data_IF_680984886337
#
_entry.id   IF_680984886337
#
_cell.length_a   1.000
_cell.length_b   1.000
_cell.length_c   1.000
_cell.angle_alpha   90.00
_cell.angle_beta   90.00
_cell.angle_gamma   90.00
#
_symmetry.space_group_name_H-M   'P 1'
#
loop_
_entity.id
_entity.type
_entity.pdbx_description
1 polymer ?
#
# COMPACT_ATOMS: atom_id res chain seq x y z
N UNK A 1 18.19 -7.61 -33.96
CA UNK A 1 18.55 -7.76 -32.47
C UNK A 1 17.56 -6.53 -31.92
N UNK A 2 17.28 -6.56 -30.98
CA UNK A 2 16.46 -6.30 -30.49
C UNK A 2 16.92 -4.90 -29.68
N UNK A 3 16.88 -3.55 -29.83
CA UNK A 3 17.72 -2.73 -28.83
C UNK A 3 17.04 -2.70 -27.69
N UNK A 4 17.77 -2.70 -26.66
CA UNK A 4 18.06 -2.85 -25.11
C UNK A 4 16.80 -1.94 -24.89
N UNK A 5 16.66 -0.17 -25.38
CA UNK A 5 15.23 0.03 -24.77
C UNK A 5 13.85 -0.52 -25.65
N UNK A 6 13.90 -0.97 -26.86
CA UNK A 6 12.72 -1.52 -27.08
C UNK A 6 12.43 -3.19 -26.17
N UNK A 7 13.40 -3.86 -25.66
CA UNK A 7 13.47 -4.72 -25.25
C UNK A 7 12.86 -4.68 -23.50
N UNK A 8 13.31 -3.21 -23.04
CA UNK A 8 12.88 -2.53 -21.54
C UNK A 8 11.03 -2.15 -21.38
N UNK A 9 10.99 -1.47 -22.62
CA UNK A 9 9.23 -1.22 -23.27
C UNK A 9 8.82 -2.44 -23.12
N UNK A 10 9.19 -3.37 -23.86
CA UNK A 10 8.38 -4.65 -23.68
C UNK A 10 7.89 -5.53 -22.85
N UNK A 11 9.21 -5.13 -21.78
CA UNK A 11 8.53 -5.73 -20.64
C UNK A 11 7.71 -5.15 -19.68
N UNK A 12 7.99 -4.16 -19.28
CA UNK A 12 7.58 -2.48 -18.72
C UNK A 12 5.75 -2.67 -19.19
N UNK A 13 5.63 -3.05 -20.43
CA UNK A 13 4.20 -2.84 -21.35
C UNK A 13 3.39 -5.08 -20.43
N UNK A 14 4.37 -6.00 -20.97
CA UNK A 14 3.78 -7.04 -20.14
C UNK A 14 3.57 -7.05 -18.37
N UNK A 15 4.48 -6.37 -17.69
CA UNK A 15 4.37 -6.56 -16.19
C UNK A 15 2.71 -5.38 -15.95
N UNK A 16 2.74 -4.86 -17.02
CA UNK A 16 1.45 -3.46 -16.74
C UNK A 16 -0.09 -4.58 -16.56
N UNK A 17 0.20 -5.39 -18.14
CA UNK A 17 -0.76 -6.43 -17.67
C UNK A 17 -0.87 -7.53 -17.17
N UNK A 18 -0.24 -7.78 -16.69
CA UNK A 18 0.48 -9.16 -15.56
C UNK A 18 -0.29 -8.52 -14.15
N UNK A 19 -0.31 -7.50 -13.75
CA UNK A 19 -0.48 -6.68 -12.74
C UNK A 19 -1.70 -5.85 -12.60
N UNK A 20 -2.89 -5.70 -13.63
CA UNK A 20 -4.11 -5.57 -14.05
C UNK A 20 -4.79 -6.85 -13.60
N UNK A 21 -4.38 -7.91 -14.55
CA UNK A 21 -4.78 -9.27 -14.68
C UNK A 21 -4.91 -10.06 -12.70
N UNK A 22 -3.78 -9.36 -12.36
CA UNK A 22 -3.88 -9.98 -10.79
C UNK A 22 -4.41 -9.27 -9.65
N UNK A 23 -5.35 -7.97 -10.19
CA UNK A 23 -6.11 -6.49 -9.30
C UNK A 23 -7.11 -7.21 -9.61
N UNK A 24 -7.94 -7.62 -10.19
CA UNK A 24 -9.37 -8.33 -10.51
C UNK A 24 -9.35 -8.85 -9.11
N UNK A 25 -8.59 -10.13 -9.27
CA UNK A 25 -8.93 -11.21 -8.43
C UNK A 25 -8.47 -10.87 -6.95
N UNK A 26 -7.11 -9.70 -7.13
CA UNK A 26 -7.43 -9.17 -5.02
C UNK A 26 -8.05 -8.65 -4.82
N UNK A 27 -8.94 -7.83 -5.80
CA UNK A 27 -10.04 -6.87 -5.19
C UNK A 27 -11.53 -7.87 -5.25
N UNK A 28 -11.69 -9.22 -5.53
CA UNK A 28 -12.89 -10.01 -5.43
C UNK A 28 -12.53 -10.18 -4.36
N UNK A 29 -10.77 -10.67 -3.93
CA UNK A 29 -10.68 -11.72 -2.56
C UNK A 29 -10.95 -10.32 -1.40
N UNK A 30 -10.19 -9.49 -1.66
CA UNK A 30 -10.92 -8.54 -0.25
C UNK A 30 -12.46 -8.30 0.23
N UNK A 31 -13.24 -7.92 -0.95
CA UNK A 31 -14.60 -8.14 -1.16
C UNK A 31 -15.06 -9.10 -0.26
N UNK A 32 -14.40 -10.22 -0.85
CA UNK A 32 -15.23 -11.64 0.15
C UNK A 32 -14.55 -11.66 1.26
N UNK A 33 -13.42 -11.37 1.74
CA UNK A 33 -12.88 -10.88 2.99
C UNK A 33 -13.90 -10.36 3.96
N UNK A 34 -14.15 -9.16 3.44
CA UNK A 34 -14.89 -8.09 4.53
C UNK A 34 -16.62 -8.67 4.47
N UNK A 35 -17.09 -9.38 3.40
CA UNK A 35 -18.52 -10.02 3.27
C UNK A 35 -18.60 -10.95 4.38
N UNK A 36 -17.19 -12.14 4.70
CA UNK A 36 -17.88 -12.88 5.11
C UNK A 36 -17.20 -12.37 6.46
N UNK A 37 -16.52 -12.18 6.85
CA UNK A 37 -16.15 -11.28 8.50
C UNK A 37 -17.73 -10.50 8.90
N UNK A 38 -17.61 -9.63 8.34
CA UNK A 38 -19.21 -9.05 8.36
C UNK A 38 -20.78 -10.10 8.85
N UNK A 39 -20.64 -10.88 8.02
CA UNK A 39 -21.84 -11.36 7.87
C UNK A 39 -21.87 -12.84 8.58
N UNK A 40 -20.92 -13.34 9.34
CA UNK A 40 -20.86 -14.56 10.05
C UNK A 40 -20.09 -14.12 11.53
N UNK A 41 -21.27 -14.45 12.30
CA UNK A 41 -21.11 -13.97 13.94
C UNK A 41 -19.69 -14.73 14.79
N UNK A 42 -19.47 -16.13 13.74
CA UNK A 42 -18.01 -16.52 14.03
C UNK A 42 -16.41 -15.99 14.11
N UNK A 43 -16.81 -14.64 13.08
CA UNK A 43 -15.76 -13.94 13.09
C UNK A 43 -15.47 -12.29 13.83
N UNK A 44 -16.46 -12.16 14.79
CA UNK A 44 -16.35 -10.65 15.67
C UNK A 44 -15.63 -11.09 16.32
N UNK A 45 -14.48 -11.44 16.71
CA UNK A 45 -13.39 -11.31 17.38
C UNK A 45 -12.57 -9.91 17.15
N UNK A 46 -11.59 -9.75 18.02
CA UNK A 46 -11.30 -8.38 17.56
C UNK A 46 -9.57 -8.93 16.88
N UNK A 47 -9.41 -9.85 16.28
CA UNK A 47 -8.04 -10.71 15.14
C UNK A 47 -8.73 -9.90 13.89
N UNK A 48 -10.20 -10.50 13.60
CA UNK A 48 -10.71 -10.51 12.58
C UNK A 48 -11.33 -8.92 11.86
N UNK A 49 -11.48 -8.20 13.26
CA UNK A 49 -12.42 -6.75 12.97
C UNK A 49 -11.21 -5.91 12.59
N UNK A 50 -9.45 -6.27 12.89
CA UNK A 50 -8.33 -6.05 12.35
C UNK A 50 -8.28 -6.22 11.13
N UNK A 51 -8.40 -7.11 10.56
CA UNK A 51 -8.26 -8.00 9.31
C UNK A 51 -9.32 -6.93 8.17
N UNK A 52 -10.32 -6.63 8.99
CA UNK A 52 -11.46 -6.32 7.89
C UNK A 52 -10.83 -4.38 7.80
N UNK A 53 -10.25 -4.35 8.89
CA UNK A 53 -9.90 -2.80 9.00
C UNK A 53 -8.92 -1.92 7.81
N UNK A 54 -8.04 -3.46 7.44
CA UNK A 54 -6.97 -3.40 7.22
C UNK A 54 -7.64 -3.68 5.48
N UNK A 55 -8.35 -4.45 5.10
CA UNK A 55 -8.90 -4.69 3.94
C UNK A 55 -10.03 -3.73 2.96
N UNK A 56 -10.48 -3.03 4.18
CA UNK A 56 -10.96 -1.27 3.27
C UNK A 56 -9.71 -0.35 2.63
N UNK A 57 -8.65 0.02 3.59
CA UNK A 57 -7.64 0.63 2.66
C UNK A 57 -6.93 -0.35 1.14
N UNK A 58 -7.06 -1.68 1.60
CA UNK A 58 -6.21 -2.54 0.65
C UNK A 58 -7.34 -2.35 -0.79
N UNK A 59 -8.47 -2.22 -0.49
CA UNK A 59 -9.43 -2.34 -1.55
C UNK A 59 -9.54 -0.58 -2.45
N UNK A 60 -9.54 0.53 -1.39
CA UNK A 60 -9.51 1.66 -1.48
C UNK A 60 -8.39 2.13 -2.46
N UNK A 61 -6.98 1.24 -2.60
CA UNK A 61 -5.58 1.67 -2.69
C UNK A 61 -5.38 1.03 -4.10
N UNK A 62 -6.27 -0.16 -4.09
CA UNK A 62 -6.72 -1.06 -5.21
C UNK A 62 -6.97 -0.58 -6.47
N UNK A 63 -8.21 0.12 -6.19
CA UNK A 63 -9.13 0.70 -7.12
C UNK A 63 -8.59 2.15 -7.44
N UNK A 64 -7.75 2.51 -6.38
CA UNK A 64 -7.07 4.04 -6.95
C UNK A 64 -6.21 4.35 -7.79
N UNK A 65 -5.14 2.90 -7.72
CA UNK A 65 -4.05 2.88 -8.20
C UNK A 65 -4.34 2.45 -9.37
N UNK A 66 -5.81 1.48 -9.81
CA UNK A 66 -5.95 1.18 -10.91
C UNK A 66 -6.34 2.42 -12.13
N UNK A 67 -7.20 3.09 -11.52
CA UNK A 67 -7.21 4.36 -12.31
C UNK A 67 -6.37 5.65 -12.03
N UNK A 68 -5.66 5.65 -11.42
CA UNK A 68 -4.71 6.83 -11.01
C UNK A 68 -3.48 6.52 -12.05
N UNK A 69 -3.03 4.96 -12.24
CA UNK A 69 -1.68 4.77 -12.54
C UNK A 69 -1.86 3.83 -13.59
N UNK A 70 -2.37 2.57 -13.84
CA UNK A 70 -2.45 1.40 -14.87
C UNK A 70 -3.39 1.77 -15.62
N UNK A 71 -4.56 2.17 -15.72
CA UNK A 71 -5.09 2.53 -16.65
C UNK A 71 -4.25 3.69 -17.75
N UNK A 72 -3.85 4.87 -16.89
CA UNK A 72 -3.36 5.76 -17.88
C UNK A 72 -2.18 5.35 -18.40
N UNK A 73 -1.27 3.80 -17.88
CA UNK A 73 -0.45 3.47 -18.43
C UNK A 73 -0.72 2.45 -19.84
N UNK A 74 -1.98 1.79 -19.79
CA UNK A 74 -2.37 1.21 -20.84
C UNK A 74 -3.24 2.49 -22.04
N UNK A 75 -3.50 3.04 -21.79
CA UNK A 75 -4.62 3.90 -22.80
C UNK A 75 -4.69 5.11 -22.10
N UNK A 76 -3.61 5.84 -21.34
CA UNK A 76 -3.73 6.97 -20.96
C UNK A 76 -3.51 8.28 -22.57
N UNK A 77 -3.16 7.45 -23.70
CA UNK A 77 -3.65 8.47 -24.67
C UNK A 77 -4.45 8.94 -25.32
N UNK A 78 -5.63 7.79 -24.86
CA UNK A 78 -7.20 8.00 -25.44
C UNK A 78 -7.57 8.53 -24.53
N UNK A 79 -7.18 8.56 -22.73
CA UNK A 79 -7.91 9.46 -21.43
C UNK A 79 -7.42 10.61 -21.70
N UNK A 80 -6.42 11.09 -22.30
CA UNK A 80 -5.74 12.54 -21.64
C UNK A 80 -6.54 13.77 -22.30
N UNK A 81 -7.14 13.72 -23.10
CA UNK A 81 -8.26 14.78 -23.12
C UNK A 81 -9.30 14.79 -22.12
N UNK A 82 -9.74 13.72 -21.37
CA UNK A 82 -10.35 13.87 -20.52
C UNK A 82 -9.98 13.56 -18.79
N UNK A 83 -8.53 13.41 -18.96
CA UNK A 83 -7.85 13.67 -17.61
C UNK A 83 -6.76 14.89 -17.43
N UNK A 84 -6.87 15.69 -18.81
CA UNK A 84 -6.22 17.08 -18.94
C UNK A 84 -7.16 17.89 -18.14
N UNK A 85 -8.76 17.82 -18.48
CA UNK A 85 -9.81 18.35 -17.75
C UNK A 85 -9.60 18.29 -16.58
N UNK A 86 -9.41 17.67 -15.48
CA UNK A 86 -9.79 17.25 -14.50
C UNK A 86 -9.03 18.79 -13.57
N UNK A 87 -10.11 19.13 -12.39
CA UNK A 87 -9.83 20.04 -11.69
C UNK A 87 -8.27 19.33 -10.54
N UNK A 88 -7.68 20.13 -10.15
CA UNK A 88 -6.10 19.81 -9.24
C UNK A 88 -7.17 18.80 -8.13
N UNK A 89 -8.09 19.59 -7.68
CA UNK A 89 -8.41 19.03 -6.30
C UNK A 89 -8.73 17.12 -6.60
N UNK A 90 -8.87 17.00 -7.94
CA UNK A 90 -9.53 15.13 -8.15
C UNK A 90 -7.88 14.53 -8.24
N UNK A 91 -6.80 14.87 -8.52
CA UNK A 91 -5.16 14.79 -8.68
C UNK A 91 -4.89 15.24 -7.25
N UNK A 92 -4.69 15.77 -6.55
CA UNK A 92 -4.84 15.89 -4.89
C UNK A 92 -5.78 14.45 -4.10
N UNK A 93 -7.16 14.60 -4.25
CA UNK A 93 -7.56 13.28 -3.90
C UNK A 93 -6.96 12.17 -4.25
N UNK A 94 -6.21 12.06 -5.74
CA UNK A 94 -5.62 10.53 -6.06
C UNK A 94 -4.21 10.26 -5.15
N UNK A 95 -3.86 11.24 -4.81
CA UNK A 95 -2.81 11.62 -4.11
C UNK A 95 -2.46 11.32 -2.72
N UNK A 96 -3.80 11.81 -1.88
CA UNK A 96 -4.52 11.71 -0.56
C UNK A 96 -4.81 10.25 -0.71
N UNK A 97 -5.59 9.73 -1.72
CA UNK A 97 -5.92 8.42 -0.94
C UNK A 97 -4.57 7.01 -1.31
N UNK A 98 -3.71 7.77 -2.24
CA UNK A 98 -2.62 6.70 -2.27
C UNK A 98 -1.58 6.49 -1.33
N UNK A 99 -1.78 7.95 -0.69
CA UNK A 99 -1.02 8.44 0.93
C UNK A 99 -1.70 7.78 2.14
N UNK A 100 -2.69 7.50 1.88
CA UNK A 100 -3.76 7.73 3.23
C UNK A 100 -3.89 6.00 3.39
N UNK A 101 -3.94 5.21 2.06
CA UNK A 101 -4.15 3.77 2.02
C UNK A 101 -3.11 3.33 2.64
N UNK A 102 -2.08 3.44 1.92
CA UNK A 102 -0.64 3.05 2.66
C UNK A 102 -0.48 3.13 3.99
N UNK A 103 -0.26 4.58 4.32
CA UNK A 103 -0.35 4.55 5.60
C UNK A 103 -1.39 3.81 6.80
N UNK A 104 -2.86 3.83 6.32
CA UNK A 104 -3.51 2.79 6.78
C UNK A 104 -3.52 1.51 6.75
N UNK A 105 -2.79 0.93 6.17
CA UNK A 105 -2.15 -0.13 5.88
C UNK A 105 -1.62 -0.86 6.99
N UNK A 106 -0.46 0.36 6.85
CA UNK A 106 0.86 -0.16 7.66
C UNK A 106 0.14 0.12 9.10
N UNK A 107 -0.22 0.65 9.82
CA UNK A 107 -0.74 0.92 10.91
C UNK A 107 -1.36 -0.08 11.50
N UNK A 108 -2.67 -0.68 10.58
CA UNK A 108 -3.46 -1.72 10.81
C UNK A 108 -2.43 -2.94 10.59
N UNK A 109 -1.41 -3.46 9.81
CA UNK A 109 -0.31 -4.61 10.03
C UNK A 109 0.19 -4.75 11.08
N UNK A 110 0.69 -3.07 11.56
CA UNK A 110 1.35 -3.53 12.73
C UNK A 110 -0.03 -3.73 13.80
N UNK A 111 -1.21 -2.84 14.32
CA UNK A 111 -2.27 -3.77 15.28
C UNK A 111 -2.65 -5.46 15.01
N UNK A 112 -2.14 -5.91 13.86
CA UNK A 112 -2.66 -7.19 13.35
C UNK A 112 -1.22 -8.13 14.65
N UNK A 113 -0.33 -7.47 14.05
CA UNK A 113 1.07 -8.16 14.78
C UNK A 113 1.14 -7.71 15.98
N UNK A 114 0.80 -7.08 16.91
CA UNK A 114 0.50 -7.00 18.53
C UNK A 114 -0.42 -7.48 18.37
N UNK A 115 -1.88 -7.71 18.51
CA UNK A 115 -3.04 -8.41 18.65
C UNK A 115 -2.85 -9.97 18.61
N UNK A 116 -1.66 -10.35 17.17
CA UNK A 116 -1.18 -11.93 17.97
C UNK A 116 -0.09 -11.93 18.76
N UNK A 117 1.05 -10.87 18.93
CA UNK A 117 1.72 -11.28 19.92
C UNK A 117 1.37 -10.85 21.60
N UNK A 118 0.20 -9.95 21.84
CA UNK A 118 -0.29 -10.20 23.13
C UNK A 118 -1.29 -11.29 23.05
N UNK A 119 -1.88 -12.05 22.36
CA UNK A 119 -2.39 -13.32 22.21
C UNK A 119 -1.60 -14.41 22.80
N UNK A 120 -0.35 -14.48 22.34
CA UNK A 120 0.59 -15.45 22.72
C UNK A 120 1.31 -15.17 24.09
N UNK A 121 1.28 -14.22 24.51
CA UNK A 121 1.87 -13.49 25.97
C UNK A 121 1.01 -13.49 27.15
N UNK A 122 -0.57 -13.15 26.28
CA UNK A 122 -1.71 -12.85 27.65
C UNK A 122 -2.57 -13.64 27.01
N UNK A 123 -2.85 -15.02 26.68
CA UNK A 123 -4.20 -15.50 26.65
C UNK A 123 -4.80 -15.20 26.89
N UNK A 124 -5.21 -15.25 28.44
CA UNK A 124 -6.48 -15.48 29.15
C UNK A 124 -7.26 -14.16 29.43
N UNK A 125 -6.31 -12.83 28.67
CA UNK A 125 -7.11 -11.39 28.91
C UNK A 125 -6.92 -10.89 27.76
N UNK A 126 -6.39 -11.55 26.51
CA UNK A 126 -6.44 -10.87 25.21
C UNK A 126 -7.36 -9.54 24.77
N UNK A 127 -8.33 -10.86 24.76
CA UNK A 127 -9.50 -10.91 23.84
C UNK A 127 -10.48 -9.61 24.95
N UNK A 128 -10.75 -9.25 25.65
CA UNK A 128 -11.07 -8.23 26.33
C UNK A 128 -10.19 -7.24 26.46
N UNK A 129 -8.94 -7.07 26.50
CA UNK A 129 -8.00 -6.02 26.40
C UNK A 129 -8.43 -5.76 24.79
N UNK A 130 -8.43 -6.45 23.49
CA UNK A 130 -8.67 -5.71 22.24
C UNK A 130 -10.08 -5.64 21.65
N UNK A 131 -10.90 -6.01 22.64
CA UNK A 131 -12.27 -5.09 22.27
C UNK A 131 -12.34 -3.77 22.89
N UNK A 132 -11.81 -3.69 24.04
CA UNK A 132 -11.51 -2.49 24.64
C UNK A 132 -11.11 -1.28 24.06
N UNK A 133 -10.04 -1.36 23.31
CA UNK A 133 -9.15 -1.15 22.47
C UNK A 133 -9.22 -0.55 21.06
N UNK A 134 -10.03 -1.52 20.46
CA UNK A 134 -10.95 -1.46 18.88
C UNK A 134 -10.92 -0.28 18.50
N UNK A 135 -12.14 0.23 19.06
CA UNK A 135 -12.56 1.77 18.34
C UNK A 135 -11.19 2.41 18.78
N UNK A 136 -10.37 2.55 19.73
CA UNK A 136 -9.65 4.23 19.42
C UNK A 136 -8.43 3.36 18.44
N UNK A 137 -8.24 2.16 18.16
CA UNK A 137 -7.37 1.86 17.29
C UNK A 137 -7.67 1.71 15.82
N UNK A 138 -8.93 2.04 15.45
CA UNK A 138 -9.96 2.20 14.10
C UNK A 138 -9.52 3.72 14.14
N UNK A 139 -10.06 4.38 15.23
CA UNK A 139 -9.80 5.79 14.56
C UNK A 139 -8.26 6.06 14.26
N UNK A 140 -7.57 5.78 15.09
CA UNK A 140 -5.86 6.10 15.21
C UNK A 140 -5.78 5.84 13.75
N UNK A 141 -5.86 4.36 13.20
CA UNK A 141 -5.83 3.34 12.13
C UNK A 141 -6.23 4.71 11.01
N UNK A 142 -7.55 5.21 10.65
CA UNK A 142 -8.14 6.13 9.75
C UNK A 142 -8.20 8.02 10.02
N UNK A 143 -7.82 8.10 11.15
CA UNK A 143 -7.52 9.68 11.38
C UNK A 143 -6.21 10.09 11.00
N UNK A 144 -5.37 9.09 11.65
CA UNK A 144 -3.86 10.03 11.32
C UNK A 144 -3.12 9.66 10.26
N UNK A 145 -3.64 8.80 8.82
CA UNK A 145 -3.31 8.97 8.12
C UNK A 145 -3.68 10.22 7.16
N UNK A 146 -5.61 10.74 7.56
CA UNK A 146 -5.95 11.63 7.53
C UNK A 146 -5.40 12.89 7.53
N UNK A 147 -4.82 13.07 8.57
CA UNK A 147 -4.18 14.42 8.85
C UNK A 147 -2.92 14.05 8.43
N UNK A 148 -2.16 13.30 8.00
CA UNK A 148 -0.89 13.78 7.55
C UNK A 148 -0.90 13.86 5.96
N UNK A 149 -1.61 13.53 5.43
CA UNK A 149 -2.14 13.39 3.98
C UNK A 149 -2.84 14.80 3.24
N UNK A 150 -3.73 15.11 4.66
CA UNK A 150 -4.51 16.47 4.20
C UNK A 150 -3.24 17.61 3.35
N UNK A 151 -2.26 17.43 3.65
CA UNK A 151 -1.33 18.91 2.79
C UNK A 151 -1.25 18.51 1.00
N UNK A 152 -1.86 17.34 0.87
CA UNK A 152 -1.69 16.90 -0.26
C UNK A 152 -3.17 17.62 -1.56
N UNK A 153 -3.88 18.61 -0.34
CA UNK A 153 -4.88 19.15 -1.22
C UNK A 153 -4.05 20.77 -1.47
N UNK A 154 -3.54 20.82 -1.17
CA UNK A 154 -2.40 22.32 -1.53
C UNK A 154 -1.58 21.79 -2.59
N UNK A 155 -1.46 21.15 -2.92
CA UNK A 155 -0.54 20.58 -4.35
C UNK A 155 -0.82 20.94 -5.43
N UNK A 156 0.03 21.24 -6.32
CA UNK A 156 -0.58 21.78 -8.05
C UNK A 156 0.01 20.78 -8.57
N UNK A 157 -0.85 19.62 -9.25
CA UNK A 157 -0.45 18.78 -9.96
C UNK A 157 -0.94 19.01 -11.52
N UNK A 158 0.58 18.88 -12.44
CA UNK A 158 1.09 18.71 -13.78
C UNK A 158 0.59 17.52 -14.01
N UNK A 159 -0.42 17.86 -15.52
CA UNK A 159 0.09 17.14 -16.37
C UNK A 159 1.42 16.69 -17.60
N UNK A 160 2.33 15.35 -17.61
CA UNK A 160 3.09 15.95 -18.95
C UNK A 160 2.97 14.26 -19.52
N UNK A 161 2.68 14.63 -20.98
CA UNK A 161 2.46 13.60 -22.12
C UNK A 161 4.05 13.26 -21.37
N UNK A 162 4.23 11.71 -21.63
CA UNK A 162 5.87 10.83 -21.70
C UNK A 162 6.52 11.39 -23.09
N UNK A 163 6.02 10.88 -23.70
CA UNK A 163 6.14 11.48 -25.35
C UNK A 163 5.34 12.54 -26.20
N UNK A 164 5.49 14.08 -25.84
CA UNK A 164 4.46 14.68 -27.11
C UNK A 164 4.62 14.85 -28.28
N UNK A 165 5.39 13.98 -29.00
CA UNK A 165 5.43 13.96 -30.23
C UNK A 165 5.31 12.29 -30.71
N UNK A 166 4.81 11.37 -30.06
CA UNK A 166 4.66 10.32 -29.90
C UNK A 166 2.81 10.09 -29.84
N UNK A 167 2.55 9.74 -31.51
CA UNK A 167 1.14 9.07 -31.74
C UNK A 167 0.74 8.31 -30.98
N UNK A 168 1.74 7.19 -30.71
CA UNK A 168 0.97 5.70 -30.10
C UNK A 168 1.73 5.81 -28.75
N UNK A 169 2.60 6.42 -28.27
CA UNK A 169 3.51 6.09 -26.58
C UNK A 169 2.57 8.01 -25.82
N UNK A 170 1.70 7.76 -25.18
CA UNK A 170 0.61 8.26 -24.95
C UNK A 170 0.24 8.67 -23.34
N UNK A 171 1.05 7.27 -22.37
CA UNK A 171 1.12 7.46 -20.86
C UNK A 171 1.73 9.09 -20.62
N UNK A 172 0.62 9.68 -19.52
CA UNK A 172 1.22 10.46 -18.91
C UNK A 172 1.35 10.33 -17.25
N UNK A 173 2.20 11.26 -16.91
CA UNK A 173 2.73 11.40 -15.71
C UNK A 173 1.88 12.30 -14.48
N UNK A 174 1.57 12.35 -13.46
CA UNK A 174 0.93 13.45 -12.97
C UNK A 174 2.46 13.36 -11.72
N UNK A 175 2.77 15.00 -11.79
CA UNK A 175 3.80 15.49 -11.00
C UNK A 175 3.20 17.31 -10.43
N UNK A 176 3.99 17.08 -9.05
CA UNK A 176 3.50 18.00 -8.16
C UNK A 176 4.17 19.54 -9.35
N UNK A 177 3.77 20.22 -9.02
CA UNK A 177 4.70 21.41 -9.78
C UNK A 177 5.36 22.17 -8.86
N UNK A 178 6.77 21.95 -9.00
CA UNK A 178 8.23 22.63 -8.25
C UNK A 178 9.06 21.80 -8.45
N UNK A 179 9.75 23.27 -8.62
CA UNK A 179 11.22 23.31 -9.45
C UNK A 179 12.04 21.95 -10.02
N UNK A 180 12.49 22.22 -11.33
CA UNK A 180 13.76 21.14 -11.80
C UNK A 180 13.95 20.21 -11.22
N UNK A 181 14.03 18.81 -10.98
CA UNK A 181 15.04 18.11 -10.32
C UNK A 181 15.74 17.32 -11.29
N UNK A 182 16.87 17.46 -11.71
CA UNK A 182 18.11 16.64 -12.39
C UNK A 182 18.19 15.10 -11.62
N UNK A 183 17.84 13.88 -12.26
CA UNK A 183 18.42 12.24 -11.89
C UNK A 183 19.78 12.30 -12.89
N UNK A 184 20.52 11.82 -11.73
CA UNK A 184 21.46 11.49 -11.66
C UNK A 184 21.65 10.03 -11.12
N UNK A 185 21.62 8.67 -11.73
CA UNK A 185 21.83 7.35 -11.22
C UNK A 185 22.79 6.50 -11.06
N UNK A 186 23.11 6.05 -9.95
CA UNK A 186 24.25 5.30 -10.30
C UNK A 186 23.48 3.66 -9.53
N UNK A 187 23.69 2.17 -9.45
CA UNK A 187 23.45 0.86 -8.82
C UNK A 187 24.55 0.19 -8.55
N UNK A 188 24.53 -0.48 -7.84
CA UNK A 188 24.83 -1.98 -7.52
C UNK A 188 24.85 -2.69 -6.21
N UNK A 189 24.14 -3.87 -6.21
CA UNK A 189 23.98 -4.99 -5.26
C UNK A 189 23.99 -6.62 -5.55
N UNK A 190 24.65 -7.27 -5.12
CA UNK A 190 24.39 -8.53 -5.01
C UNK A 190 24.78 -9.43 -3.64
N UNK A 191 23.76 -10.45 -3.22
CA UNK A 191 24.26 -11.37 -2.20
C UNK A 191 23.03 -11.18 -1.23
N UNK A 192 21.80 -12.19 -1.38
CA UNK A 192 20.75 -11.94 -1.08
C UNK A 192 19.87 -13.61 -0.36
N UNK A 193 20.54 -14.17 -0.35
CA UNK A 193 20.11 -15.63 0.05
C UNK A 193 20.06 -15.89 1.38
N UNK A 194 21.54 -15.86 1.92
CA UNK A 194 21.70 -16.10 3.80
C UNK A 194 21.17 -15.02 4.81
N UNK A 195 20.83 -13.90 3.75
CA UNK A 195 20.08 -12.66 4.40
C UNK A 195 18.22 -12.99 4.84
N UNK A 196 17.77 -13.71 3.68
CA UNK A 196 16.82 -13.65 4.25
C UNK A 196 15.39 -14.00 5.50
N UNK A 197 16.04 -14.68 6.69
CA UNK A 197 15.70 -15.23 7.69
C UNK A 197 15.41 -13.52 8.49
N UNK A 198 17.38 -13.44 9.15
CA UNK A 198 17.57 -12.08 9.68
C UNK A 198 16.82 -10.61 8.78
N UNK A 199 16.66 -11.17 7.59
CA UNK A 199 16.18 -9.89 6.10
C UNK A 199 14.57 -10.07 7.26
N UNK A 200 13.94 -11.26 7.06
CA UNK A 200 12.28 -11.25 7.69
C UNK A 200 11.90 -10.39 9.19
N UNK A 201 12.88 -10.53 10.01
CA UNK A 201 13.11 -10.07 11.80
C UNK A 201 13.31 -8.66 11.43
N UNK A 202 14.84 -8.35 10.85
CA UNK A 202 15.06 -6.66 10.10
C UNK A 202 13.83 -6.19 9.28
N UNK A 203 13.10 -6.57 8.59
CA UNK A 203 11.92 -6.16 7.83
C UNK A 203 11.02 -6.08 8.89
N UNK A 204 10.27 -7.41 9.44
CA UNK A 204 9.36 -6.67 10.66
C UNK A 204 10.01 -5.89 11.24
N UNK A 205 11.20 -5.78 12.14
CA UNK A 205 11.75 -4.79 13.01
C UNK A 205 12.65 -3.31 12.06
N UNK A 206 12.16 -3.57 10.76
CA UNK A 206 12.55 -2.61 10.14
C UNK A 206 11.42 -1.92 9.62
N UNK A 207 9.92 -2.67 9.17
CA UNK A 207 8.93 -1.96 9.00
C UNK A 207 8.53 -1.08 10.42
N UNK A 208 8.52 -1.75 11.42
CA UNK A 208 8.08 -1.26 12.83
C UNK A 208 8.66 0.23 13.03
N UNK A 209 10.27 -0.07 12.83
CA UNK A 209 11.47 1.45 12.94
C UNK A 209 11.47 2.12 11.88
N UNK A 210 10.66 1.73 10.82
CA UNK A 210 10.66 2.74 9.59
C UNK A 210 9.13 3.29 9.93
N UNK A 211 8.06 2.43 10.61
CA UNK A 211 6.82 3.05 11.00
C UNK A 211 6.94 4.30 11.92
N UNK A 212 7.77 3.85 12.73
CA UNK A 212 7.98 4.64 14.12
C UNK A 212 8.82 5.60 13.63
N UNK A 213 9.76 5.79 12.35
CA UNK A 213 10.68 6.36 12.20
C UNK A 213 9.74 7.80 11.28
N UNK A 214 8.97 6.65 10.49
CA UNK A 214 7.95 7.65 9.39
C UNK A 214 7.27 8.60 10.35
N UNK A 215 6.81 7.85 11.45
CA UNK A 215 5.73 8.83 12.56
C UNK A 215 6.41 9.83 13.08
N UNK A 216 7.69 9.67 13.25
CA UNK A 216 8.39 10.34 14.27
C UNK A 216 9.01 10.96 13.13
N UNK A 217 9.57 11.14 11.66
CA UNK A 217 9.73 11.89 11.24
C UNK A 217 8.55 13.16 10.32
N UNK A 218 7.34 12.49 10.41
CA UNK A 218 5.89 12.74 10.18
C UNK A 218 6.27 13.66 11.06
N UNK A 219 6.11 13.58 12.34
CA UNK A 219 5.85 14.61 13.61
C UNK A 219 7.00 15.96 13.53
N UNK A 220 8.26 15.38 13.22
CA UNK A 220 9.41 16.31 13.69
C UNK A 220 9.77 16.64 12.55
N UNK A 221 9.62 16.64 10.81
CA UNK A 221 10.01 17.23 9.80
C UNK A 221 8.53 17.81 9.35
N UNK A 222 7.68 18.47 10.43
CA UNK A 222 6.27 19.95 9.90
C UNK A 222 7.13 20.65 8.82
N UNK A 223 8.12 20.53 8.48
CA UNK A 223 8.52 22.12 8.18
C UNK A 223 9.16 21.78 6.41
N UNK A 224 9.14 20.59 6.16
CA UNK A 224 9.06 20.73 4.59
C UNK A 224 8.26 19.76 3.67
N UNK A 225 7.74 19.92 3.35
CA UNK A 225 6.15 18.94 2.70
C UNK A 225 6.70 18.09 1.16
N UNK A 226 7.92 18.54 0.88
CA UNK A 226 8.70 18.07 -0.51
C UNK A 226 9.36 16.86 -0.18
N UNK A 227 9.93 16.85 1.30
CA UNK A 227 10.62 15.67 1.38
C UNK A 227 9.52 14.27 1.68
N UNK A 228 8.64 14.88 1.96
CA UNK A 228 7.47 13.41 2.66
C UNK A 228 6.88 12.95 1.37
N UNK A 229 6.72 13.35 -0.26
CA UNK A 229 6.24 13.10 -1.15
C UNK A 229 7.00 11.86 -2.11
N UNK A 230 8.51 12.47 -1.90
CA UNK A 230 9.19 11.65 -2.67
C UNK A 230 9.49 9.90 -2.12
N UNK A 231 9.08 9.95 -0.93
CA UNK A 231 9.39 8.65 -0.22
C UNK A 231 8.06 7.81 -0.57
N UNK A 232 6.69 8.44 -0.64
CA UNK A 232 5.66 7.72 -0.88
C UNK A 232 5.33 7.02 -1.92
N UNK A 233 5.87 7.78 -3.29
CA UNK A 233 5.81 7.02 -4.52
C UNK A 233 6.79 5.94 -4.87
N UNK A 234 7.62 5.64 -4.25
CA UNK A 234 8.66 4.82 -4.85
C UNK A 234 8.10 3.21 -4.19
N UNK A 235 7.30 2.92 -3.10
CA UNK A 235 7.39 1.92 -2.39
C UNK A 235 6.23 0.95 -2.84
N UNK A 236 5.18 1.49 -3.37
CA UNK A 236 3.83 0.38 -3.48
C UNK A 236 4.25 -0.83 -4.26
N UNK A 237 5.15 -0.63 -4.82
CA UNK A 237 5.53 -2.24 -5.68
C UNK A 237 6.12 -3.79 -4.58
N UNK A 238 6.67 -3.36 -3.38
CA UNK A 238 7.34 -4.25 -2.41
C UNK A 238 6.12 -4.71 -1.48
N UNK A 239 5.29 -3.89 -1.36
CA UNK A 239 4.50 -4.71 -0.15
C UNK A 239 3.26 -5.54 -0.22
N UNK A 240 2.59 -4.66 -1.75
CA UNK A 240 1.31 -6.41 -2.08
C UNK A 240 2.02 -7.82 -2.15
N UNK A 241 3.48 -8.54 -2.52
CA UNK A 241 4.05 -9.22 -2.52
C UNK A 241 4.01 -9.94 -0.71
N UNK A 242 4.23 -8.60 0.03
CA UNK A 242 4.73 -9.91 1.56
C UNK A 242 3.97 -10.05 2.21
N UNK A 243 2.81 -9.65 2.13
CA UNK A 243 1.58 -10.06 2.81
C UNK A 243 0.60 -11.45 2.62
N UNK A 244 0.71 -11.49 1.06
CA UNK A 244 0.00 -13.01 0.66
C UNK A 244 0.67 -13.51 1.41
N UNK A 245 1.79 -14.18 1.37
CA UNK A 245 2.87 -15.26 1.47
C UNK A 245 3.01 -15.99 3.34
N UNK A 246 2.15 -14.90 4.49
CA UNK A 246 2.16 -15.03 5.56
C UNK A 246 1.07 -15.91 6.42
N UNK A 247 -0.04 -16.03 5.52
CA UNK A 247 -1.59 -16.67 5.93
C UNK A 247 -1.70 -18.26 6.25
N UNK A 248 -0.77 -19.04 5.19
CA UNK A 248 -0.94 -20.08 5.07
C UNK A 248 0.02 -21.19 5.61
N UNK A 249 0.74 -20.26 6.71
CA UNK A 249 1.36 -21.70 7.41
C UNK A 249 1.47 -21.56 9.17
N UNK A 250 -0.28 -21.74 9.54
CA UNK A 250 -0.24 -22.15 10.80
C UNK A 250 -1.94 -22.58 10.96
N UNK A 251 -2.34 -23.68 10.59
CA UNK A 251 -3.26 -24.41 10.59
C UNK A 251 -3.00 -26.19 10.89
N UNK A 252 -2.04 -26.33 12.02
CA UNK A 252 -1.94 -27.94 12.13
C UNK A 252 -3.04 -28.19 13.14
N UNK A 253 -3.53 -29.44 12.77
CA UNK A 253 -4.28 -29.72 13.48
C UNK A 253 -3.82 -29.56 15.22
N UNK A 254 -4.80 -29.67 16.39
CA UNK A 254 -4.42 -29.42 17.37
C UNK A 254 -4.95 -31.28 17.89
N UNK A 255 -3.82 -31.38 19.05
CA UNK A 255 -4.00 -32.98 18.81
C UNK A 255 -5.03 -33.50 20.16
N UNK A 256 -5.68 -34.02 19.27
CA UNK A 256 -6.75 -35.11 20.41
C UNK A 256 -5.58 -35.78 21.37
N UNK A 257 -6.09 -35.04 22.89
CA UNK A 257 -5.37 -35.98 23.90
C UNK A 257 -6.81 -36.93 24.60
N UNK A 258 -7.03 -37.89 24.01
CA UNK A 258 -7.71 -38.98 24.51
C UNK A 258 -6.74 -39.53 26.05
N UNK A 259 -7.78 -38.91 26.83
CA UNK A 259 -7.09 -39.83 28.22
C UNK A 259 -9.28 -39.33 29.15
N UNK A 260 -8.21 -41.15 29.56
CA UNK A 260 -9.76 -41.24 30.54
C UNK A 260 -11.19 -41.91 30.34
#
# INVERSE_FOLDING_TARGET
MMDFAEWSLSIQTQIIYLTICISVPSMALYIAQIVTIVRHKKFHNSFYVLFVMRAIPDCLGVLNSFYGQRLNAIIGGALYPIYSQFPNWMFAMNFFITGHTFQANFFATTFILLNRLTAIAMPTKHEKIWQKFLPLITIFVYFVPTLMYWPAFKMNAIFILRDPNSTTDRGFYIYEAGDNVSINGNNNGHDIEKKLLCYALATFLGHAIVAIQFALTDFWLVDDPKTRFMFASYFPLIMDTGTVMLSGYYCGPAAHSVNS
#
